data_IF_583005839003
#
_entry.id   IF_583005839003
#
_cell.length_a   1.000
_cell.length_b   1.000
_cell.length_c   1.000
_cell.angle_alpha   90.00
_cell.angle_beta   90.00
_cell.angle_gamma   90.00
#
_symmetry.space_group_name_H-M   'P 1'
#
loop_
_entity.id
_entity.type
_entity.pdbx_description
1 polymer ?
#
# COMPACT_ATOMS: atom_id res chain seq x y z
N UNK A 1 39.09 33.65 12.16
CA UNK A 1 40.08 33.44 13.44
C UNK A 1 39.24 33.96 14.30
N UNK A 2 39.30 33.57 15.87
CA UNK A 2 38.67 34.42 16.52
C UNK A 2 36.86 35.00 16.25
N UNK A 3 35.85 34.71 17.59
CA UNK A 3 35.90 35.03 18.55
C UNK A 3 34.15 33.65 18.92
N UNK A 4 34.76 32.39 19.26
CA UNK A 4 34.36 32.25 21.02
C UNK A 4 32.75 32.89 21.11
N UNK A 5 31.92 31.86 21.52
CA UNK A 5 30.52 31.81 22.25
C UNK A 5 29.94 30.64 23.04
N UNK A 6 30.38 30.71 24.02
CA UNK A 6 30.10 29.78 25.40
C UNK A 6 28.78 29.74 26.06
N UNK A 7 28.24 28.65 26.30
CA UNK A 7 27.20 28.41 27.52
C UNK A 7 26.08 29.47 27.98
N UNK A 8 25.40 28.61 27.94
CA UNK A 8 24.50 28.60 29.85
C UNK A 8 23.65 27.42 29.59
N UNK A 9 23.26 26.65 30.76
CA UNK A 9 22.60 25.59 31.17
C UNK A 9 21.50 26.02 31.51
N UNK A 10 20.30 25.16 31.78
CA UNK A 10 19.82 25.39 32.66
C UNK A 10 18.28 24.05 32.57
N UNK A 11 18.99 23.03 33.01
CA UNK A 11 18.10 22.51 34.41
C UNK A 11 16.80 22.94 34.62
N UNK A 12 16.05 21.43 34.58
CA UNK A 12 14.50 21.35 34.87
C UNK A 12 14.17 20.52 35.08
N UNK A 13 14.30 19.60 36.23
CA UNK A 13 13.63 18.14 36.68
C UNK A 13 12.32 19.13 37.37
N UNK A 14 11.71 18.22 36.70
CA UNK A 14 10.07 18.31 37.39
C UNK A 14 9.64 16.85 37.83
N UNK A 15 10.04 16.28 39.00
CA UNK A 15 8.88 15.06 39.41
C UNK A 15 7.86 15.79 40.16
N UNK A 16 6.84 14.66 39.98
CA UNK A 16 5.62 14.81 40.43
C UNK A 16 5.27 13.47 40.30
N UNK A 17 5.39 12.61 41.72
CA UNK A 17 5.29 12.07 42.42
C UNK A 17 3.64 12.10 42.53
N UNK A 18 2.92 10.92 43.20
CA UNK A 18 1.53 10.81 43.74
C UNK A 18 0.43 10.63 42.74
N UNK A 19 -0.81 10.21 42.86
CA UNK A 19 -1.35 9.12 43.98
C UNK A 19 -2.14 7.90 44.04
N UNK A 20 -1.99 7.27 44.95
CA UNK A 20 -2.49 5.91 44.46
C UNK A 20 -4.02 6.01 44.49
N UNK A 21 -4.76 4.80 44.81
CA UNK A 21 -5.77 4.07 45.35
C UNK A 21 -7.37 4.39 44.55
N UNK A 22 -8.07 3.56 43.81
CA UNK A 22 -8.32 2.91 44.90
C UNK A 22 -9.37 2.17 43.49
N UNK A 23 -9.54 0.38 43.62
CA UNK A 23 -10.38 -0.93 42.86
C UNK A 23 -11.63 -0.87 43.06
N UNK A 24 -12.70 -0.40 42.28
CA UNK A 24 -13.75 -0.74 42.52
C UNK A 24 -14.40 -1.84 41.30
N UNK A 25 -14.82 -3.63 41.48
CA UNK A 25 -15.46 -4.25 41.54
C UNK A 25 -16.90 -3.40 40.81
N UNK A 26 -17.45 -4.03 39.60
CA UNK A 26 -18.37 -4.51 39.32
C UNK A 26 -18.60 -4.93 38.39
N UNK A 27 -19.27 -5.78 38.26
CA UNK A 27 -20.09 -6.96 37.65
C UNK A 27 -19.51 -7.53 36.03
N UNK A 28 -19.18 -9.18 36.16
CA UNK A 28 -19.63 -10.18 35.11
C UNK A 28 -21.16 -9.67 34.80
N UNK A 29 -21.77 -9.99 33.10
CA UNK A 29 -22.76 -10.08 32.83
C UNK A 29 -22.34 -10.98 31.45
N UNK A 30 -22.70 -12.20 31.59
CA UNK A 30 -22.35 -12.59 30.24
C UNK A 30 -24.35 -13.09 30.15
N UNK A 31 -24.48 -12.54 28.99
CA UNK A 31 -26.06 -13.00 28.25
C UNK A 31 -25.57 -14.13 27.34
N UNK A 32 -25.71 -15.84 27.40
CA UNK A 32 -25.86 -16.76 26.61
C UNK A 32 -26.53 -16.48 25.54
N UNK A 33 -26.53 -17.17 24.59
CA UNK A 33 -27.16 -17.66 23.48
C UNK A 33 -27.41 -16.57 22.34
N UNK A 34 -27.39 -16.70 21.23
CA UNK A 34 -27.77 -17.94 20.73
C UNK A 34 -26.91 -18.14 18.92
N UNK A 35 -25.80 -19.22 18.56
CA UNK A 35 -26.09 -19.08 16.86
C UNK A 35 -26.59 -19.23 16.24
N UNK A 36 -27.36 -17.92 15.21
CA UNK A 36 -28.02 -18.19 13.99
C UNK A 36 -26.63 -18.85 13.09
N UNK A 37 -26.89 -20.21 12.89
CA UNK A 37 -26.78 -20.97 11.67
C UNK A 37 -27.22 -20.50 10.47
N UNK A 38 -26.01 -19.49 9.80
CA UNK A 38 -26.90 -19.65 8.70
C UNK A 38 -26.28 -20.44 7.48
N UNK A 39 -27.06 -21.58 7.12
CA UNK A 39 -26.68 -22.47 6.44
C UNK A 39 -26.55 -21.73 4.84
N UNK A 40 -25.56 -21.44 4.05
CA UNK A 40 -25.78 -20.97 2.78
C UNK A 40 -26.29 -22.27 1.80
N UNK A 41 -27.42 -21.86 1.10
CA UNK A 41 -28.57 -22.84 0.52
C UNK A 41 -27.26 -23.41 -0.64
N UNK A 42 -27.12 -25.46 -0.96
CA UNK A 42 -26.38 -25.14 -2.26
C UNK A 42 -27.08 -25.06 -3.40
N UNK A 43 -26.23 -24.10 -4.06
CA UNK A 43 -26.60 -23.64 -5.26
C UNK A 43 -26.24 -24.96 -6.26
N UNK A 44 -27.26 -25.63 -6.70
CA UNK A 44 -27.19 -26.25 -7.52
C UNK A 44 -26.55 -26.57 -8.75
N UNK A 45 -25.42 -27.14 -9.08
CA UNK A 45 -24.30 -27.51 -10.45
C UNK A 45 -25.20 -27.31 -11.45
N UNK A 46 -24.45 -26.16 -12.52
CA UNK A 46 -25.73 -26.82 -14.24
C UNK A 46 -25.11 -27.70 -14.43
N UNK A 47 -25.88 -28.26 -15.68
CA UNK A 47 -26.15 -29.93 -16.10
C UNK A 47 -24.78 -29.54 -16.72
N UNK A 48 -24.24 -30.51 -17.10
CA UNK A 48 -23.14 -31.21 -17.77
C UNK A 48 -23.59 -31.33 -18.55
N UNK A 49 -23.04 -30.56 -20.10
CA UNK A 49 -22.79 -31.33 -21.66
C UNK A 49 -22.10 -31.98 -21.49
N UNK A 50 -22.72 -32.89 -22.89
CA UNK A 50 -22.12 -33.90 -23.18
C UNK A 50 -20.45 -33.85 -23.78
N UNK A 51 -19.71 -34.94 -23.71
CA UNK A 51 -18.29 -35.07 -23.63
C UNK A 51 -18.84 -36.22 -25.02
N UNK A 52 -18.42 -35.06 -26.55
CA UNK A 52 -18.31 -35.92 -27.49
C UNK A 52 -16.82 -36.16 -27.96
N UNK A 53 -16.40 -37.77 -27.29
CA UNK A 53 -15.22 -38.30 -27.93
C UNK A 53 -15.46 -38.65 -29.21
N UNK A 54 -14.69 -37.54 -29.89
CA UNK A 54 -13.88 -38.41 -31.20
C UNK A 54 -12.70 -38.37 -31.79
N UNK A 55 -12.45 -39.82 -32.12
CA UNK A 55 -10.61 -40.42 -32.11
C UNK A 55 -10.49 -39.74 -33.40
N UNK A 56 -8.63 -39.74 -33.87
CA UNK A 56 -7.80 -39.37 -34.69
C UNK A 56 -7.70 -39.68 -35.75
N UNK A 57 -7.92 -39.31 -37.15
CA UNK A 57 -7.35 -39.32 -38.18
C UNK A 57 -6.12 -39.02 -38.44
N UNK A 58 -4.76 -39.95 -38.78
CA UNK A 58 -3.37 -40.00 -39.38
C UNK A 58 -3.52 -38.89 -40.64
N UNK A 59 -1.94 -38.39 -40.64
CA UNK A 59 -1.24 -38.49 -42.22
C UNK A 59 -2.18 -37.67 -43.39
N UNK A 60 -0.79 -36.50 -43.72
CA UNK A 60 0.29 -36.57 -44.79
C UNK A 60 0.03 -35.26 -45.30
N UNK A 61 1.43 -34.99 -45.71
CA UNK A 61 2.22 -33.17 -45.34
C UNK A 61 2.18 -32.89 -47.44
N UNK A 62 1.78 -31.22 -46.69
CA UNK A 62 2.67 -30.01 -48.12
C UNK A 62 2.15 -30.16 -49.99
N UNK A 63 2.09 -28.93 -50.36
CA UNK A 63 2.66 -28.03 -50.21
C UNK A 63 1.36 -26.74 -50.63
N UNK A 64 1.93 -25.57 -50.11
CA UNK A 64 2.06 -24.14 -51.10
C UNK A 64 1.76 -22.87 -49.96
N UNK A 65 3.08 -22.51 -50.23
CA UNK A 65 3.00 -21.21 -49.52
C UNK A 65 2.53 -19.46 -50.70
N UNK A 66 1.52 -18.55 -50.03
CA UNK A 66 1.49 -17.49 -50.75
C UNK A 66 2.28 -16.82 -49.67
N UNK A 67 3.60 -15.86 -49.96
CA UNK A 67 4.01 -15.25 -49.70
C UNK A 67 2.89 -14.00 -48.94
N UNK A 68 2.82 -13.62 -47.94
CA UNK A 68 1.98 -12.38 -47.29
C UNK A 68 3.18 -11.59 -47.13
N UNK A 69 3.14 -10.01 -47.77
CA UNK A 69 3.72 -9.35 -47.55
C UNK A 69 3.58 -8.74 -46.50
N UNK A 70 4.65 -8.21 -45.36
CA UNK A 70 4.53 -7.32 -44.04
C UNK A 70 4.14 -6.14 -44.30
N UNK A 71 2.48 -6.28 -43.84
CA UNK A 71 2.52 -5.02 -43.27
C UNK A 71 2.79 -4.60 -42.33
N UNK A 72 3.07 -3.28 -42.97
CA UNK A 72 4.11 -2.13 -41.73
C UNK A 72 3.17 -1.72 -40.66
N UNK A 73 3.78 -2.05 -39.46
CA UNK A 73 2.84 -1.90 -38.70
C UNK A 73 3.16 -0.22 -38.10
N UNK A 74 2.54 0.64 -38.22
CA UNK A 74 2.88 1.87 -37.79
C UNK A 74 3.49 1.97 -36.34
N UNK A 75 4.17 2.88 -36.25
CA UNK A 75 4.52 2.83 -35.07
C UNK A 75 3.64 3.25 -33.60
N UNK A 76 3.47 2.47 -32.70
CA UNK A 76 2.68 2.55 -31.83
C UNK A 76 2.61 4.06 -31.05
N UNK A 77 1.99 4.43 -30.84
CA UNK A 77 2.12 5.92 -30.28
C UNK A 77 2.61 5.70 -29.07
N UNK A 78 3.47 6.82 -28.88
CA UNK A 78 4.37 7.02 -28.39
C UNK A 78 3.87 7.23 -26.61
N UNK A 79 4.08 6.54 -25.45
CA UNK A 79 3.38 6.60 -24.22
C UNK A 79 3.81 8.03 -24.02
N UNK A 80 3.17 8.94 -23.14
CA UNK A 80 3.64 9.92 -22.88
C UNK A 80 4.57 9.72 -21.71
N UNK A 81 6.04 10.71 -22.25
CA UNK A 81 6.79 10.89 -21.61
C UNK A 81 6.99 11.54 -19.99
N UNK A 82 6.93 11.17 -19.11
CA UNK A 82 6.63 11.92 -17.93
C UNK A 82 7.80 12.65 -17.41
N UNK A 83 7.39 14.24 -17.80
CA UNK A 83 7.31 15.41 -17.87
C UNK A 83 8.80 15.69 -16.88
N UNK A 84 9.35 15.09 -16.12
CA UNK A 84 10.03 15.25 -14.56
C UNK A 84 11.04 14.63 -15.11
N UNK A 85 11.95 15.55 -13.96
CA UNK A 85 13.63 15.02 -13.86
C UNK A 85 13.34 14.22 -13.08
N UNK A 86 14.01 13.35 -13.10
CA UNK A 86 13.78 11.57 -12.11
C UNK A 86 14.35 11.96 -10.65
N UNK A 87 13.22 11.94 -9.91
CA UNK A 87 13.66 11.73 -8.22
C UNK A 87 14.97 10.58 -8.11
N UNK A 88 15.88 10.95 -7.37
CA UNK A 88 17.02 10.37 -6.73
C UNK A 88 16.33 9.76 -5.54
N UNK A 89 16.57 8.07 -6.00
CA UNK A 89 15.93 7.66 -4.63
C UNK A 89 17.24 7.48 -3.85
N UNK A 90 16.65 7.63 -2.05
CA UNK A 90 17.69 7.64 -1.26
C UNK A 90 18.26 6.33 -1.14
N UNK A 91 19.71 6.53 -0.61
CA UNK A 91 20.69 5.37 -1.00
C UNK A 91 20.14 4.60 0.58
N UNK A 92 19.49 3.36 0.66
CA UNK A 92 19.56 2.53 2.10
C UNK A 92 20.21 3.30 3.26
N UNK A 93 19.54 3.72 4.09
CA UNK A 93 20.47 4.27 5.35
C UNK A 93 20.22 3.26 6.51
N UNK A 94 18.69 2.97 6.84
CA UNK A 94 17.93 2.53 7.57
C UNK A 94 17.69 3.42 8.56
N UNK A 95 16.95 3.13 9.70
CA UNK A 95 16.72 4.47 10.74
C UNK A 95 15.43 4.11 11.28
N UNK A 96 14.53 5.30 11.61
CA UNK A 96 13.48 5.16 12.08
C UNK A 96 12.64 5.61 11.43
N UNK A 97 11.30 5.19 11.50
CA UNK A 97 9.77 5.89 10.62
C UNK A 97 9.68 6.40 11.81
N UNK A 98 9.19 8.08 10.85
CA UNK A 98 8.80 9.39 11.58
C UNK A 98 6.94 9.06 11.33
N UNK A 99 6.38 9.32 12.28
CA UNK A 99 5.12 9.19 12.35
C UNK A 99 4.12 11.09 11.91
N UNK A 100 3.57 10.91 10.92
CA UNK A 100 3.01 11.70 10.64
C UNK A 100 1.55 12.24 10.21
N UNK A 101 0.62 11.03 10.62
CA UNK A 101 -0.80 11.40 10.81
C UNK A 101 -1.47 12.25 9.99
N UNK A 102 -1.60 12.26 8.70
CA UNK A 102 -2.23 12.92 7.82
C UNK A 102 -3.31 12.30 7.36
N UNK A 103 -4.80 12.63 7.30
CA UNK A 103 -5.80 12.39 6.51
C UNK A 103 -6.03 13.58 5.60
N UNK A 104 -6.31 13.41 4.65
CA UNK A 104 -6.87 13.80 3.41
C UNK A 104 -7.74 13.40 1.90
N UNK A 105 -8.79 14.48 2.23
CA UNK A 105 -9.63 14.00 1.17
C UNK A 105 -10.08 14.83 0.19
N UNK A 106 -9.35 15.90 0.37
CA UNK A 106 -9.22 16.72 -0.81
C UNK A 106 -7.60 17.43 -1.26
N UNK A 107 -7.10 17.64 -2.54
CA UNK A 107 -5.94 17.73 -2.88
C UNK A 107 -5.00 18.88 -2.53
N UNK A 108 -5.67 19.63 -1.92
CA UNK A 108 -5.62 21.32 -1.13
C UNK A 108 -5.13 20.80 0.46
N UNK A 109 -5.92 19.85 1.27
CA UNK A 109 -4.92 19.29 2.59
C UNK A 109 -3.92 18.28 2.24
N UNK A 110 -3.71 17.75 0.69
CA UNK A 110 -2.01 17.35 0.77
C UNK A 110 -1.40 17.68 0.60
N UNK A 111 -1.73 19.29 -0.39
CA UNK A 111 -0.89 20.55 -0.84
C UNK A 111 -0.24 20.70 0.90
N UNK A 112 -1.12 21.53 1.78
CA UNK A 112 -1.00 21.84 2.50
C UNK A 112 -0.28 20.90 3.95
N UNK A 113 0.04 19.89 3.80
CA UNK A 113 0.82 18.93 4.54
C UNK A 113 1.73 18.86 4.37
N UNK A 114 2.97 20.02 5.38
CA UNK A 114 4.21 20.19 4.75
C UNK A 114 5.44 19.65 5.75
N UNK A 115 4.96 18.66 6.46
CA UNK A 115 5.68 17.22 6.91
C UNK A 115 6.15 16.24 5.90
N UNK A 116 5.42 16.29 4.38
CA UNK A 116 5.25 15.54 3.69
C UNK A 116 6.19 15.91 2.89
N UNK A 117 7.04 15.40 2.14
CA UNK A 117 8.29 15.69 0.82
C UNK A 117 7.55 16.33 -0.28
N UNK A 118 7.86 17.55 -0.70
CA UNK A 118 6.79 18.12 -1.92
C UNK A 118 7.10 16.99 -2.77
N UNK A 119 7.73 16.24 -3.61
CA UNK A 119 7.62 15.07 -4.74
C UNK A 119 6.60 14.10 -4.49
N UNK A 120 6.26 13.95 -2.92
CA UNK A 120 5.45 12.92 -2.65
C UNK A 120 3.90 13.86 -2.63
N UNK A 121 3.92 14.85 -2.15
CA UNK A 121 2.61 15.74 -2.17
C UNK A 121 2.22 15.89 -3.81
N UNK A 122 3.15 16.06 -4.92
CA UNK A 122 2.90 16.21 -6.25
C UNK A 122 2.78 15.14 -6.83
N UNK A 123 2.85 14.18 -6.36
CA UNK A 123 2.34 12.07 -6.64
C UNK A 123 0.37 11.80 -6.24
N UNK A 124 0.31 12.75 -4.83
CA UNK A 124 -0.87 12.06 -4.38
C UNK A 124 -1.86 13.13 -4.61
N UNK A 125 -1.46 14.70 -5.04
CA UNK A 125 -2.31 15.94 -5.68
C UNK A 125 -3.59 15.42 -6.72
N UNK A 126 -2.81 14.96 -7.59
CA UNK A 126 -3.77 14.46 -8.97
C UNK A 126 -4.82 12.99 -8.79
N UNK A 127 -4.40 12.43 -7.32
CA UNK A 127 -5.21 11.23 -7.44
C UNK A 127 -6.40 11.02 -6.57
N UNK A 128 -6.16 12.36 -5.40
CA UNK A 128 -7.67 12.25 -4.68
C UNK A 128 -8.76 13.46 -5.32
N UNK A 129 -9.88 12.60 -5.83
CA UNK A 129 -11.06 13.01 -6.25
C UNK A 129 -10.84 12.80 -7.91
N UNK A 130 -9.84 12.09 -8.09
CA UNK A 130 -10.04 11.32 -9.79
C UNK A 130 -10.31 10.10 -10.02
N UNK A 131 -10.94 9.80 -10.91
CA UNK A 131 -11.65 8.39 -11.40
C UNK A 131 -10.47 7.65 -11.86
N UNK A 132 -10.13 6.42 -11.67
CA UNK A 132 -8.96 5.62 -12.32
C UNK A 132 -9.69 5.01 -13.77
N UNK A 133 -8.55 4.36 -14.11
CA UNK A 133 -8.89 3.64 -15.86
C UNK A 133 -10.11 2.30 -15.46
N UNK A 134 -10.21 1.87 -13.97
CA UNK A 134 -11.39 1.13 -13.68
C UNK A 134 -12.67 1.84 -13.21
N UNK A 135 -12.86 2.95 -13.02
CA UNK A 135 -13.85 3.95 -13.30
C UNK A 135 -14.10 4.12 -11.21
N UNK A 136 -12.97 3.91 -10.51
CA UNK A 136 -12.84 3.96 -9.45
C UNK A 136 -12.49 5.50 -8.62
N UNK A 137 -12.75 6.24 -7.91
CA UNK A 137 -12.68 7.81 -7.74
C UNK A 137 -11.55 7.24 -5.67
N UNK A 138 -10.37 8.18 -5.71
CA UNK A 138 -9.90 7.64 -4.70
C UNK A 138 -10.54 8.99 -3.32
N UNK A 139 -10.92 8.43 -2.66
CA UNK A 139 -11.99 9.49 -2.18
C UNK A 139 -11.02 9.73 -0.55
N UNK A 140 -10.11 9.30 -0.08
CA UNK A 140 -9.25 9.46 1.37
C UNK A 140 -7.70 8.97 0.92
N UNK A 141 -7.16 9.67 1.59
CA UNK A 141 -5.91 9.14 1.77
C UNK A 141 -5.26 9.34 3.04
N UNK A 142 -4.55 8.43 3.86
CA UNK A 142 -4.37 8.38 4.91
C UNK A 142 -2.60 8.23 5.35
N UNK A 143 -1.49 9.38 5.90
CA UNK A 143 -0.28 9.06 5.83
C UNK A 143 -0.12 8.72 7.00
N UNK A 144 0.28 7.77 7.36
CA UNK A 144 0.84 7.56 9.15
C UNK A 144 2.21 7.64 9.37
N UNK A 145 3.10 6.91 8.10
CA UNK A 145 4.76 7.22 8.55
C UNK A 145 5.07 7.19 7.30
N UNK A 146 6.20 8.34 7.84
CA UNK A 146 7.42 8.59 6.39
C UNK A 146 9.18 7.54 7.01
N UNK A 147 9.57 7.42 5.58
CA UNK A 147 10.93 6.48 6.17
C UNK A 147 11.91 7.68 5.21
N UNK A 148 13.59 8.09 5.93
CA UNK A 148 14.26 8.28 5.27
C UNK A 148 14.83 7.86 3.72
N UNK A 149 14.67 6.64 3.77
CA UNK A 149 15.23 6.00 2.50
C UNK A 149 13.98 6.13 1.86
N UNK A 150 13.20 7.00 1.51
CA UNK A 150 12.09 7.40 0.83
C UNK A 150 10.91 6.09 0.56
N UNK A 151 10.53 5.70 1.44
CA UNK A 151 9.19 4.57 1.87
C UNK A 151 8.25 6.00 2.22
N UNK A 152 7.10 5.54 2.33
CA UNK A 152 5.61 6.45 3.01
C UNK A 152 5.02 5.10 3.15
N UNK A 153 3.79 5.14 4.60
CA UNK A 153 2.93 4.04 4.68
C UNK A 153 1.42 4.70 5.27
N UNK A 154 0.53 4.03 4.79
CA UNK A 154 -0.58 5.00 5.02
C UNK A 154 -1.46 3.91 4.24
N UNK A 155 -2.75 4.49 3.82
CA UNK A 155 -3.63 3.97 3.28
C UNK A 155 -4.70 4.54 1.95
N UNK A 156 -5.41 4.23 1.42
CA UNK A 156 -6.16 4.80 0.08
C UNK A 156 -7.17 4.34 0.22
N UNK A 157 -8.52 5.29 0.61
CA UNK A 157 -9.77 4.67 0.22
C UNK A 157 -10.64 5.05 -1.10
N UNK A 158 -10.95 4.01 -1.68
CA UNK A 158 -12.22 4.66 -3.18
C UNK A 158 -13.66 4.20 -2.97
N UNK A 159 -14.30 4.50 -3.55
CA UNK A 159 -15.87 4.26 -3.73
C UNK A 159 -15.77 3.01 -4.41
N UNK A 160 -14.58 2.26 -4.62
CA UNK A 160 -14.84 1.03 -4.82
C UNK A 160 -13.50 -0.14 -3.85
N UNK A 161 -13.61 0.67 -2.56
CA UNK A 161 -13.32 -0.16 -1.87
C UNK A 161 -11.67 0.58 -1.36
N UNK A 162 -11.04 0.21 -0.09
CA UNK A 162 -9.70 0.53 0.04
C UNK A 162 -8.47 -0.54 0.68
N UNK A 163 -7.56 0.49 1.24
CA UNK A 163 -6.40 -1.08 1.94
C UNK A 163 -5.02 0.41 2.20
N UNK A 164 -4.73 -1.04 2.77
CA UNK A 164 -2.93 -0.39 3.56
C UNK A 164 -2.23 -0.26 2.43
N UNK A 165 -1.34 1.05 1.63
CA UNK A 165 -0.34 1.25 1.20
C UNK A 165 1.09 1.76 1.65
N UNK A 166 1.91 1.01 1.08
CA UNK A 166 3.57 1.10 0.72
C UNK A 166 3.89 1.98 -0.42
N UNK A 167 4.05 3.30 -0.32
CA UNK A 167 4.30 4.10 -1.48
C UNK A 167 6.17 4.15 -1.35
N UNK A 168 7.22 4.15 -2.21
CA UNK A 168 8.26 4.36 -2.43
C UNK A 168 8.59 4.59 -3.77
N UNK A 169 9.74 5.34 -3.86
CA UNK A 169 10.74 5.51 -5.00
C UNK A 169 11.50 4.73 -5.36
N UNK A 170 10.65 4.64 -6.91
CA UNK A 170 11.31 3.16 -7.77
C UNK A 170 11.51 4.14 -9.17
N UNK A 171 12.38 3.69 -9.62
CA UNK A 171 12.69 3.60 -11.56
C UNK A 171 12.26 5.29 -11.63
N UNK A 172 13.66 6.46 -10.27
CA UNK A 172 13.07 7.58 -10.59
C UNK A 172 11.44 8.27 -10.00
N UNK A 173 10.33 7.73 -10.03
CA UNK A 173 9.36 8.23 -9.60
C UNK A 173 8.72 7.46 -8.36
N UNK A 174 7.59 8.28 -7.80
CA UNK A 174 7.14 7.71 -6.71
C UNK A 174 6.18 6.19 -7.02
N UNK A 175 5.51 5.48 -6.14
CA UNK A 175 5.18 4.38 -6.82
C UNK A 175 4.45 3.70 -5.81
N UNK A 176 3.20 2.73 -6.33
CA UNK A 176 2.84 1.81 -5.35
C UNK A 176 4.02 0.97 -5.26
N UNK A 177 4.38 0.08 -4.43
CA UNK A 177 5.35 -0.71 -3.94
C UNK A 177 4.37 -1.99 -3.56
N UNK A 178 3.97 -1.75 -2.55
CA UNK A 178 2.89 -2.85 -2.49
C UNK A 178 1.18 -2.17 -1.86
N UNK A 179 0.21 -2.49 -2.48
CA UNK A 179 -1.19 -1.90 -1.69
C UNK A 179 -1.59 -3.52 -1.42
N UNK A 180 -2.34 -3.39 -0.01
CA UNK A 180 -3.10 -4.82 0.03
C UNK A 180 -4.59 -4.81 1.11
N UNK A 181 -5.33 -5.43 1.32
CA UNK A 181 -6.52 -5.31 2.33
C UNK A 181 -6.33 -5.91 3.31
N UNK A 182 -5.49 -7.22 2.97
CA UNK A 182 -5.55 -8.30 4.35
C UNK A 182 -3.98 -7.83 4.48
N UNK A 183 -3.24 -8.64 5.85
CA UNK A 183 -2.02 -9.20 6.44
C UNK A 183 -1.26 -10.10 5.19
N UNK A 184 -0.27 -9.36 4.86
CA UNK A 184 0.71 -10.41 3.99
C UNK A 184 1.72 -10.94 4.44
N UNK A 185 2.28 -11.88 4.18
CA UNK A 185 4.32 -12.77 4.99
C UNK A 185 4.99 -11.50 5.14
N UNK A 186 5.35 -10.96 5.88
CA UNK A 186 6.43 -10.26 6.89
C UNK A 186 7.57 -10.53 5.53
N UNK A 187 8.00 -11.72 4.51
CA UNK A 187 8.92 -11.35 3.35
C UNK A 187 8.68 -10.81 2.11
N UNK A 188 7.13 -10.57 2.32
CA UNK A 188 6.76 -9.80 0.63
C UNK A 188 7.70 -8.18 1.12
N UNK A 189 7.45 -7.92 2.54
CA UNK A 189 7.98 -6.32 3.00
C UNK A 189 9.66 -6.21 2.44
N UNK A 190 10.51 -7.50 3.01
CA UNK A 190 11.37 -8.04 3.08
C UNK A 190 11.95 -7.85 1.64
N UNK A 191 11.02 -8.48 0.81
CA UNK A 191 12.08 -9.00 -0.73
C UNK A 191 11.80 -7.52 -1.52
N UNK A 192 10.87 -6.34 -1.02
CA UNK A 192 10.63 -5.34 -1.78
C UNK A 192 11.56 -3.91 -0.84
N UNK A 193 12.67 -4.51 -0.03
CA UNK A 193 13.80 -3.74 0.42
C UNK A 193 12.69 -2.57 1.67
N UNK A 194 11.75 -2.95 2.42
CA UNK A 194 11.03 -2.41 3.01
C UNK A 194 11.63 -2.26 4.18
N UNK A 195 11.78 -1.29 4.78
CA UNK A 195 12.86 -0.57 6.26
C UNK A 195 11.70 -1.10 7.27
N UNK A 196 12.35 -2.18 8.37
CA UNK A 196 11.29 -2.68 9.29
C UNK A 196 10.77 -1.85 10.29
N UNK A 197 9.89 -1.99 11.63
CA UNK A 197 9.37 -0.96 12.06
C UNK A 197 8.35 -0.14 11.66
N UNK A 198 7.76 -0.78 10.68
CA UNK A 198 6.92 0.33 10.54
C UNK A 198 5.36 0.89 11.39
N UNK A 199 5.00 1.86 11.57
CA UNK A 199 4.15 2.18 12.67
C UNK A 199 2.85 1.55 12.58
N UNK A 200 2.44 0.72 13.11
CA UNK A 200 0.91 -0.06 13.24
C UNK A 200 1.23 -0.90 11.92
N UNK A 201 1.94 -1.16 11.15
CA UNK A 201 1.76 -2.43 10.41
C UNK A 201 1.92 -3.68 10.73
N UNK A 202 1.29 -4.66 10.35
CA UNK A 202 1.03 -6.01 10.79
C UNK A 202 1.66 -6.88 9.24
N UNK A 203 2.24 -7.98 9.93
CA UNK A 203 2.30 -9.19 9.04
C UNK A 203 2.31 -10.56 9.33
N UNK A 204 2.12 -11.43 8.39
CA UNK A 204 1.97 -12.88 8.92
C UNK A 204 3.49 -13.50 8.79
N UNK A 205 4.05 -14.01 10.17
CA UNK A 205 5.23 -14.64 9.95
C UNK A 205 5.34 -16.23 9.50
N UNK A 206 6.27 -16.66 9.45
CA UNK A 206 6.19 -18.69 8.49
C UNK A 206 5.46 -19.03 9.10
N UNK A 207 4.97 -18.86 10.20
CA UNK A 207 3.70 -19.31 11.14
C UNK A 207 2.57 -19.19 10.86
N UNK A 208 2.00 -17.82 10.22
CA UNK A 208 1.19 -17.55 9.66
C UNK A 208 0.92 -16.64 11.35
N UNK A 209 1.36 -16.58 12.35
CA UNK A 209 0.89 -15.57 13.35
C UNK A 209 0.93 -14.00 12.86
N UNK A 210 0.22 -13.16 13.31
CA UNK A 210 0.47 -12.30 13.01
C UNK A 210 1.67 -11.73 14.43
N UNK A 211 2.26 -10.36 13.48
CA UNK A 211 3.34 -9.66 14.13
C UNK A 211 3.40 -8.11 13.84
N UNK A 212 4.04 -7.56 14.28
CA UNK A 212 4.57 -5.99 13.97
C UNK A 212 5.58 -6.31 12.80
N UNK A 213 6.00 -5.68 11.64
CA UNK A 213 6.55 -5.16 10.81
C UNK A 213 8.14 -4.78 11.35
#
# INVERSE_FOLDING_TARGET
MIIAGASVLLTGLVACSGEAEAPLTTAQTTPAASPSMWTPDPTEPPPAGPSDDAEPSSATPAPASPAAAPTSLAPTEEAPSPSGSPLAQPSAQGGPWTTVGLTATTPEEVSAATELPQSFRDFLVPRIGSEDDFGCTTTEVVVKAVHADGFVFGSEESDCGGGQVIWGITEGQWNYIVQFGDAMPCRDFELNDIPPGVPGLRCLDEQNNAKDY
#
